data_IF_295199834298
#
_entry.id   IF_295199834298
#
_cell.length_a   1.000
_cell.length_b   1.000
_cell.length_c   1.000
_cell.angle_alpha   90.00
_cell.angle_beta   90.00
_cell.angle_gamma   90.00
#
_symmetry.space_group_name_H-M   'P 1'
#
loop_
_entity.id
_entity.type
_entity.pdbx_description
1 polymer ?
#
# COMPACT_ATOMS: atom_id res chain seq x y z
N UNK A 1 -2.81 -5.27 -1.11
CA UNK A 1 -2.09 -6.28 -2.34
C UNK A 1 -2.70 -6.65 -3.22
N UNK A 2 -2.74 -6.52 -4.05
CA UNK A 2 -3.26 -7.03 -5.58
C UNK A 2 -3.49 -8.72 -5.28
N UNK A 3 -4.52 -9.45 -5.99
CA UNK A 3 -4.43 -10.80 -5.88
C UNK A 3 -3.71 -11.56 -6.46
N UNK A 4 -2.85 -10.81 -7.48
CA UNK A 4 -1.95 -11.68 -8.21
C UNK A 4 -0.42 -11.89 -7.09
N UNK A 5 -0.31 -10.77 -5.91
CA UNK A 5 1.04 -10.97 -4.56
C UNK A 5 0.51 -12.29 -3.94
N UNK A 6 -0.40 -12.46 -3.89
CA UNK A 6 -1.39 -13.72 -2.62
C UNK A 6 -0.87 -15.59 -4.08
N UNK A 7 -0.98 -15.34 -4.51
CA UNK A 7 -0.49 -16.38 -5.88
C UNK A 7 0.58 -16.62 -6.02
N UNK A 8 1.35 -15.53 -5.84
CA UNK A 8 2.84 -15.95 -5.94
C UNK A 8 3.50 -16.76 -5.14
N UNK A 9 4.24 -17.94 -5.13
CA UNK A 9 4.56 -18.67 -4.45
C UNK A 9 5.58 -17.89 -3.15
N UNK A 10 6.73 -16.81 -3.97
CA UNK A 10 7.04 -15.85 -3.03
C UNK A 10 7.17 -14.28 -3.71
N UNK A 11 7.33 -13.18 -2.88
CA UNK A 11 7.72 -11.78 -3.27
C UNK A 11 8.58 -11.89 -4.27
N UNK A 12 9.56 -12.65 -4.32
CA UNK A 12 11.11 -12.72 -5.46
C UNK A 12 10.64 -12.73 -6.87
N UNK A 13 9.91 -14.25 -6.87
CA UNK A 13 9.13 -14.66 -7.99
C UNK A 13 8.02 -13.47 -8.89
N UNK A 14 7.09 -12.87 -7.88
CA UNK A 14 6.31 -11.99 -8.08
C UNK A 14 6.78 -10.78 -8.89
N UNK A 15 8.13 -10.50 -8.14
CA UNK A 15 9.25 -9.25 -8.56
C UNK A 15 9.78 -9.29 -10.15
N UNK A 16 10.29 -10.54 -10.64
CA UNK A 16 10.87 -10.68 -11.72
C UNK A 16 9.49 -11.22 -12.57
N UNK A 17 8.80 -11.98 -12.08
CA UNK A 17 6.89 -11.71 -13.15
C UNK A 17 6.49 -10.56 -13.75
N UNK A 18 6.56 -9.42 -12.08
CA UNK A 18 6.16 -8.14 -13.32
C UNK A 18 7.15 -7.48 -13.66
N UNK A 19 8.62 -7.64 -13.66
CA UNK A 19 9.34 -7.35 -14.49
C UNK A 19 9.70 -7.88 -15.87
N UNK A 20 9.38 -8.90 -15.98
CA UNK A 20 8.71 -9.68 -17.00
C UNK A 20 7.93 -9.18 -18.30
N UNK A 21 6.80 -8.83 -17.49
CA UNK A 21 5.09 -8.61 -18.04
C UNK A 21 4.96 -7.31 -17.32
N UNK A 22 5.59 -6.13 -17.84
CA UNK A 22 4.79 -5.54 -16.63
C UNK A 22 3.46 -4.75 -17.57
N UNK A 23 2.34 -4.92 -16.44
CA UNK A 23 1.23 -4.96 -16.57
C UNK A 23 0.47 -3.57 -15.96
N UNK A 24 -0.33 -3.56 -15.39
CA UNK A 24 -1.03 -1.90 -14.95
C UNK A 24 -0.55 -2.45 -13.57
N UNK A 25 1.10 -1.45 -13.60
CA UNK A 25 1.71 -1.46 -12.00
C UNK A 25 2.76 -1.83 -11.99
N UNK A 26 3.52 -2.38 -12.78
CA UNK A 26 4.63 -3.39 -12.34
C UNK A 26 5.48 -2.63 -11.92
N UNK A 27 5.75 -1.11 -11.63
CA UNK A 27 6.94 -0.76 -11.38
C UNK A 27 6.57 -0.14 -9.43
N UNK A 28 5.54 0.31 -9.61
CA UNK A 28 5.06 0.33 -8.64
C UNK A 28 4.82 -1.04 -7.50
N UNK A 29 4.36 -1.86 -7.70
CA UNK A 29 4.37 -3.32 -7.09
C UNK A 29 5.97 -3.97 -6.76
N UNK A 30 6.24 -3.43 -7.90
CA UNK A 30 8.40 -4.13 -7.53
C UNK A 30 8.86 -3.10 -6.85
N UNK A 31 8.71 -2.04 -7.24
CA UNK A 31 9.05 -1.22 -5.65
C UNK A 31 8.50 -1.44 -4.24
N UNK A 32 6.99 -1.69 -4.32
CA UNK A 32 6.85 -2.09 -3.15
C UNK A 32 7.72 -3.37 -2.55
N UNK A 33 7.52 -4.33 -3.21
CA UNK A 33 7.87 -5.81 -2.57
C UNK A 33 9.67 -5.80 -2.64
N UNK A 34 10.21 -4.81 -2.95
CA UNK A 34 11.80 -4.53 -2.78
C UNK A 34 11.81 -3.66 -1.47
N UNK A 35 11.07 -2.63 -1.29
CA UNK A 35 11.19 -2.06 -0.20
C UNK A 35 10.66 -3.13 1.67
N UNK A 36 9.40 -3.84 1.12
CA UNK A 36 8.86 -4.63 2.37
C UNK A 36 10.00 -5.65 2.50
N UNK A 37 10.68 -6.32 1.61
CA UNK A 37 11.74 -7.25 1.50
C UNK A 37 13.25 -6.65 2.02
N UNK A 38 13.34 -5.37 2.00
CA UNK A 38 14.75 -4.72 2.46
C UNK A 38 14.78 -4.23 3.92
N UNK A 39 13.18 -4.14 4.27
CA UNK A 39 13.09 -3.73 5.84
C UNK A 39 12.80 -4.94 6.87
N UNK A 40 12.50 -6.37 5.86
CA UNK A 40 12.48 -7.50 6.52
C UNK A 40 14.11 -8.56 6.41
N UNK A 41 15.16 -8.10 6.02
CA UNK A 41 16.58 -8.36 5.74
C UNK A 41 17.14 -7.78 6.89
N UNK A 42 16.72 -6.42 6.77
CA UNK A 42 17.80 -5.14 7.69
C UNK A 42 17.30 -5.90 9.51
N UNK A 43 15.86 -6.81 9.64
CA UNK A 43 15.65 -6.45 11.09
C UNK A 43 16.75 -7.60 12.00
N UNK A 44 17.35 -7.09 13.04
CA UNK A 44 17.99 -7.97 13.81
C UNK A 44 17.05 -8.67 14.46
N UNK A 45 16.83 -9.93 13.96
CA UNK A 45 15.71 -10.89 14.35
C UNK A 45 16.28 -11.54 16.20
N UNK A 46 17.34 -11.68 16.70
CA UNK A 46 17.48 -12.06 17.71
C UNK A 46 17.10 -11.12 18.99
N UNK A 47 17.14 -10.02 18.68
CA UNK A 47 16.85 -8.59 19.38
C UNK A 47 15.14 -8.74 19.27
N UNK A 48 14.51 -9.11 18.46
CA UNK A 48 13.32 -9.14 18.48
C UNK A 48 11.99 -9.97 19.62
N UNK A 49 11.49 -8.90 19.99
CA UNK A 49 10.32 -10.21 21.43
C UNK A 49 10.18 -10.78 20.08
N UNK A 50 9.06 -12.09 20.78
CA UNK A 50 9.05 -13.30 19.79
C UNK A 50 8.07 -13.34 18.86
N UNK A 51 6.82 -12.43 19.51
CA UNK A 51 5.70 -12.16 17.53
C UNK A 51 6.39 -11.61 17.30
N UNK A 52 7.17 -10.21 17.37
CA UNK A 52 7.74 -9.73 16.21
C UNK A 52 8.73 -10.00 15.35
N UNK A 53 9.64 -11.14 15.78
CA UNK A 53 10.79 -12.08 15.05
C UNK A 53 9.53 -13.13 14.58
N UNK A 54 8.58 -13.79 14.71
CA UNK A 54 8.26 -14.68 13.85
C UNK A 54 7.54 -13.66 12.53
N UNK A 55 6.68 -13.00 12.86
CA UNK A 55 6.32 -11.63 11.68
C UNK A 55 7.46 -11.43 10.64
N UNK A 56 8.50 -11.31 11.36
CA UNK A 56 10.06 -10.70 10.88
C UNK A 56 10.38 -11.86 9.58
N UNK A 57 10.79 -13.24 10.20
CA UNK A 57 11.36 -14.49 9.95
C UNK A 57 9.91 -14.97 8.81
N UNK A 58 8.85 -14.96 9.01
CA UNK A 58 7.81 -15.03 7.69
C UNK A 58 8.15 -14.44 6.73
N UNK A 59 8.12 -13.22 7.11
CA UNK A 59 8.50 -11.63 5.62
C UNK A 59 9.83 -12.37 4.78
N UNK A 60 10.85 -12.46 6.05
CA UNK A 60 12.11 -13.28 4.54
C UNK A 60 11.56 -14.08 4.06
N UNK A 61 11.20 -15.13 4.93
CA UNK A 61 10.71 -16.71 3.74
C UNK A 61 10.51 -16.29 2.85
N UNK A 62 8.81 -15.30 3.32
CA UNK A 62 7.93 -14.71 1.81
C UNK A 62 9.01 -13.83 0.52
N UNK A 63 9.95 -13.26 1.12
CA UNK A 63 10.82 -12.41 0.36
C UNK A 63 11.82 -13.19 -0.43
N UNK A 64 12.15 -14.47 -0.18
CA UNK A 64 12.78 -15.01 -0.68
C UNK A 64 13.92 -14.85 -1.54
N UNK A 65 14.73 -13.51 -0.96
CA UNK A 65 15.86 -13.05 -1.39
C UNK A 65 16.79 -12.99 -0.38
N UNK A 66 18.35 -13.70 -1.14
CA UNK A 66 19.43 -12.78 -0.45
C UNK A 66 19.80 -11.25 -0.43
N UNK A 67 20.23 -11.24 1.07
CA UNK A 67 21.11 -9.59 0.67
C UNK A 67 21.51 -8.84 -0.73
N UNK A 68 22.57 -9.58 -1.56
CA UNK A 68 22.73 -9.71 -2.76
C UNK A 68 21.98 -9.57 -4.09
N UNK A 69 20.95 -10.67 -3.61
CA UNK A 69 20.04 -10.68 -4.90
C UNK A 69 18.88 -9.68 -4.31
N UNK A 70 18.74 -8.97 -3.60
CA UNK A 70 17.57 -7.80 -3.40
C UNK A 70 18.54 -7.01 -3.84
N UNK A 71 19.71 -6.46 -3.71
CA UNK A 71 20.60 -5.65 -4.29
C UNK A 71 20.30 -5.60 -5.86
N UNK A 72 20.78 -6.99 -6.34
CA UNK A 72 20.47 -7.21 -7.61
C UNK A 72 19.45 -7.06 -8.26
N UNK A 73 18.15 -7.00 -7.56
CA UNK A 73 16.51 -6.69 -7.86
C UNK A 73 16.55 -5.17 -7.92
N UNK A 74 17.35 -4.54 -7.14
CA UNK A 74 16.89 -3.25 -6.76
C UNK A 74 17.98 -2.36 -8.06
N UNK A 75 19.25 -3.17 -8.64
CA UNK A 75 19.47 -2.58 -9.87
C UNK A 75 19.12 -2.93 -10.93
N UNK A 76 18.62 -4.04 -11.31
CA UNK A 76 17.34 -4.27 -12.61
C UNK A 76 16.27 -3.22 -12.68
N UNK A 77 15.52 -3.35 -11.13
CA UNK A 77 14.56 -2.65 -11.28
C UNK A 77 15.03 -0.69 -12.05
N UNK A 78 16.04 -0.62 -11.31
CA UNK A 78 16.63 0.73 -12.00
C UNK A 78 17.03 1.00 -13.23
N UNK A 79 17.48 0.16 -13.74
CA UNK A 79 17.49 -0.65 -15.22
C UNK A 79 16.97 -0.54 -16.16
N UNK A 80 15.64 -0.71 -15.78
CA UNK A 80 14.58 -1.09 -16.50
C UNK A 80 14.01 0.10 -17.15
N UNK A 81 14.57 0.39 -18.37
CA UNK A 81 14.08 1.17 -19.04
C UNK A 81 13.00 1.36 -20.05
N UNK A 82 12.24 0.28 -20.13
CA UNK A 82 10.67 -0.58 -20.22
C UNK A 82 9.75 -0.35 -19.27
N UNK A 83 10.48 0.33 -17.88
CA UNK A 83 9.42 0.61 -17.39
C UNK A 83 9.57 2.51 -16.95
N UNK A 84 8.63 2.80 -17.90
CA UNK A 84 8.52 3.94 -18.14
C UNK A 84 7.72 4.38 -16.87
N UNK A 85 8.21 5.27 -15.93
CA UNK A 85 7.70 5.63 -15.18
C UNK A 85 6.08 6.52 -15.55
N UNK A 86 5.90 7.36 -17.01
CA UNK A 86 4.90 7.79 -17.70
C UNK A 86 4.17 6.53 -18.43
N UNK A 87 4.48 5.14 -18.81
CA UNK A 87 4.03 4.21 -18.98
C UNK A 87 3.54 3.04 -18.00
N UNK A 88 3.94 2.71 -16.94
CA UNK A 88 3.68 2.33 -15.68
C UNK A 88 2.17 2.63 -15.48
N UNK A 89 1.06 2.72 -16.08
CA UNK A 89 -0.44 3.27 -15.44
C UNK A 89 -0.54 3.49 -14.10
N UNK A 90 -0.04 3.11 -12.94
CA UNK A 90 -0.41 3.29 -12.02
C UNK A 90 0.16 4.58 -11.24
N UNK A 91 1.74 4.64 -11.88
CA UNK A 91 2.09 5.68 -11.70
C UNK A 91 1.84 6.90 -12.32
N UNK A 92 1.40 6.59 -13.70
CA UNK A 92 1.16 7.26 -14.66
C UNK A 92 -0.41 7.85 -14.04
N UNK A 93 -1.65 7.05 -13.47
CA UNK A 93 -2.84 7.69 -13.06
C UNK A 93 -2.50 8.48 -11.92
N UNK A 94 -1.22 8.30 -10.99
CA UNK A 94 -0.89 9.51 -10.07
C UNK A 94 -0.19 10.64 -10.59
N UNK A 95 0.03 10.48 -11.17
CA UNK A 95 1.15 12.02 -11.98
C UNK A 95 -0.07 12.64 -12.44
N UNK A 96 -1.09 11.79 -14.13
CA UNK A 96 -2.17 12.53 -13.92
C UNK A 96 -3.15 12.84 -13.13
N UNK A 97 -3.07 12.68 -12.00
CA UNK A 97 -3.98 12.49 -11.20
C UNK A 97 -3.60 14.45 -10.27
N UNK A 98 -2.24 13.79 -9.52
CA UNK A 98 -1.78 15.45 -9.53
C UNK A 98 -1.71 16.43 -10.57
N UNK A 99 -1.31 16.28 -12.17
CA UNK A 99 -1.35 16.99 -12.94
C UNK A 99 -3.09 17.67 -13.66
N UNK A 100 -4.16 17.06 -13.49
CA UNK A 100 -5.06 17.00 -13.54
C UNK A 100 -5.71 18.79 -13.10
N UNK A 101 -5.92 19.56 -13.93
CA UNK A 101 -6.38 20.71 -13.83
C UNK A 101 -7.88 20.70 -13.09
N UNK A 102 -7.41 21.58 -11.34
CA UNK A 102 -8.50 21.27 -10.96
C UNK A 102 -9.46 20.35 -10.36
N UNK A 103 -10.75 20.55 -9.76
CA UNK A 103 -11.41 19.54 -8.68
C UNK A 103 -11.78 18.43 -9.97
N UNK A 104 -12.56 18.98 -11.06
CA UNK A 104 -13.25 18.09 -12.27
C UNK A 104 -12.61 17.36 -12.50
N UNK A 105 -11.01 17.58 -13.40
CA UNK A 105 -9.85 16.91 -13.77
C UNK A 105 -9.99 15.67 -12.76
N UNK A 106 -9.49 16.02 -11.82
CA UNK A 106 -9.24 15.04 -10.78
C UNK A 106 -10.18 13.67 -10.42
N UNK A 107 -11.50 14.63 -10.47
CA UNK A 107 -12.53 13.65 -10.51
C UNK A 107 -12.64 12.36 -11.55
N UNK A 108 -12.41 12.83 -12.51
CA UNK A 108 -12.33 12.22 -13.89
C UNK A 108 -11.21 10.81 -13.75
N UNK A 109 -10.14 11.84 -13.45
CA UNK A 109 -8.80 10.23 -13.29
C UNK A 109 -9.32 9.34 -12.31
N UNK A 110 -10.07 9.78 -11.26
CA UNK A 110 -10.73 8.79 -10.01
C UNK A 110 -11.69 7.89 -10.25
N UNK A 111 -12.52 8.08 -11.23
CA UNK A 111 -13.83 7.60 -11.53
C UNK A 111 -13.04 6.57 -13.07
N UNK A 112 -11.99 7.15 -13.52
CA UNK A 112 -11.01 6.40 -14.68
C UNK A 112 -10.45 4.61 -13.58
N UNK A 113 -9.70 5.50 -12.01
CA UNK A 113 -9.75 4.34 -11.51
C UNK A 113 -10.36 3.62 -11.25
N UNK A 114 -11.67 3.45 -10.58
CA UNK A 114 -12.94 2.96 -10.02
C UNK A 114 -12.85 1.83 -10.86
N UNK A 115 -13.04 2.59 -12.48
CA UNK A 115 -13.03 1.41 -13.69
C UNK A 115 -12.50 -0.02 -13.90
N UNK A 116 -10.81 0.79 -13.42
CA UNK A 116 -10.04 -0.64 -13.51
C UNK A 116 -9.89 -1.40 -12.25
N UNK A 117 -10.97 -0.71 -11.17
CA UNK A 117 -10.66 -1.87 -10.42
C UNK A 117 -9.67 -2.00 -9.48
N UNK A 118 -8.87 -1.70 -9.50
CA UNK A 118 -7.87 -2.16 -8.90
C UNK A 118 -7.06 -1.54 -7.26
N UNK A 119 -7.65 -2.48 -6.23
CA UNK A 119 -7.75 -1.45 -4.63
C UNK A 119 -6.18 -0.33 -4.28
N UNK A 120 -5.40 -1.29 -4.41
CA UNK A 120 -4.38 -0.20 -4.44
C UNK A 120 -3.82 0.90 -5.09
N UNK A 121 -4.60 1.13 -6.46
CA UNK A 121 -4.85 2.05 -7.49
C UNK A 121 -5.55 3.08 -6.53
N UNK A 122 -6.63 2.62 -6.52
CA UNK A 122 -7.83 3.49 -5.53
C UNK A 122 -7.45 3.96 -4.61
N UNK A 123 -6.40 3.13 -3.61
CA UNK A 123 -6.01 3.91 -2.25
C UNK A 123 -5.17 4.64 -2.59
N UNK A 124 -4.25 4.05 -2.69
CA UNK A 124 -3.09 5.48 -3.19
C UNK A 124 -3.81 6.93 -4.03
N UNK A 125 -4.38 6.73 -4.95
CA UNK A 125 -5.52 8.10 -5.86
C UNK A 125 -6.64 8.80 -4.86
N UNK A 126 -7.01 7.81 -3.70
CA UNK A 126 -7.59 9.03 -2.56
C UNK A 126 -6.93 8.79 -1.28
N UNK A 127 -5.36 8.52 -1.13
CA UNK A 127 -4.86 8.68 0.05
C UNK A 127 -4.49 10.23 0.66
N UNK A 128 -4.81 11.25 -0.59
CA UNK A 128 -5.24 12.70 -0.24
C UNK A 128 -6.43 12.92 0.75
N UNK A 129 -7.26 12.56 0.45
CA UNK A 129 -8.44 12.65 1.45
C UNK A 129 -8.04 11.93 2.33
N UNK A 130 -7.89 11.14 2.87
CA UNK A 130 -7.03 10.47 4.07
C UNK A 130 -6.15 11.95 4.54
N UNK A 131 -5.27 12.47 4.24
CA UNK A 131 -4.45 13.41 4.40
C UNK A 131 -5.16 14.76 4.93
N UNK A 132 -6.41 14.71 4.26
CA UNK A 132 -7.24 16.14 4.68
C UNK A 132 -8.07 16.09 6.02
N UNK A 133 -8.83 14.70 5.81
CA UNK A 133 -9.74 14.38 6.86
C UNK A 133 -9.48 13.79 8.09
N UNK A 134 -8.59 13.09 8.31
CA UNK A 134 -7.36 12.83 9.74
C UNK A 134 -7.37 13.74 9.90
N UNK A 135 -7.65 14.07 11.38
CA UNK A 135 -7.47 14.80 11.91
C UNK A 135 -5.65 14.65 12.80
N UNK A 136 -4.85 15.80 12.43
CA UNK A 136 -3.51 15.58 13.07
C UNK A 136 -3.66 16.76 14.21
N UNK A 137 -3.72 16.32 14.81
CA UNK A 137 -3.24 17.12 16.63
C UNK A 137 -1.42 16.63 16.77
N UNK A 138 -1.47 17.67 17.10
CA UNK A 138 0.04 18.00 17.16
C UNK A 138 1.32 17.81 16.16
N UNK A 139 2.23 18.73 15.91
CA UNK A 139 2.85 18.71 15.03
C UNK A 139 3.95 17.25 15.04
N UNK A 140 4.00 16.98 15.73
CA UNK A 140 4.91 15.34 15.86
C UNK A 140 3.82 14.41 14.79
N UNK A 141 4.24 14.52 14.02
CA UNK A 141 4.00 13.28 12.93
C UNK A 141 3.47 12.78 11.99
N UNK A 142 2.98 13.60 11.28
CA UNK A 142 1.94 13.47 9.89
C UNK A 142 2.36 11.61 9.30
N UNK A 143 3.39 10.90 9.44
CA UNK A 143 4.18 9.84 9.13
C UNK A 143 3.40 8.47 10.28
N UNK A 144 2.91 9.64 11.54
CA UNK A 144 2.76 8.60 12.48
C UNK A 144 1.51 7.80 12.37
N UNK A 145 0.22 8.35 11.94
CA UNK A 145 -0.78 7.81 12.80
C UNK A 145 -2.39 8.19 11.67
N UNK A 146 -2.46 7.85 10.51
CA UNK A 146 -3.74 7.62 9.58
C UNK A 146 -3.67 7.37 8.20
N UNK A 147 -2.51 8.34 7.68
CA UNK A 147 -3.23 8.24 5.91
C UNK A 147 -2.47 6.84 5.19
N UNK A 148 -1.27 6.25 6.13
CA UNK A 148 -0.87 5.05 5.08
C UNK A 148 -1.36 4.02 5.89
N UNK A 149 -2.19 4.51 6.70
CA UNK A 149 -3.71 2.83 7.77
C UNK A 149 -4.80 3.26 6.75
N UNK A 150 -5.45 4.62 6.44
CA UNK A 150 -6.28 4.84 5.98
C UNK A 150 -6.53 4.56 4.50
N UNK A 151 -5.23 4.14 3.76
CA UNK A 151 -5.20 3.50 2.21
C UNK A 151 -5.28 2.33 2.74
N UNK A 152 -4.54 1.12 3.67
CA UNK A 152 -4.64 0.01 4.11
C UNK A 152 -5.91 -0.40 4.41
N UNK A 153 -6.37 0.25 5.25
CA UNK A 153 -8.06 -0.43 5.69
C UNK A 153 -9.01 -0.27 3.89
N UNK A 154 -8.64 0.75 3.21
CA UNK A 154 -9.53 0.94 2.39
C UNK A 154 -9.29 -0.56 1.09
N UNK A 155 -8.44 -0.25 1.14
CA UNK A 155 -7.61 -1.80 -0.24
C UNK A 155 -7.95 -3.09 0.50
N UNK A 156 -8.35 -3.10 1.58
CA UNK A 156 -8.90 -4.83 2.54
C UNK A 156 -10.07 -3.85 2.20
N UNK A 157 -11.18 -3.38 2.17
CA UNK A 157 -12.54 -3.57 1.81
C UNK A 157 -12.54 -3.47 0.54
N UNK A 158 -12.05 -3.08 -0.58
CA UNK A 158 -12.03 -3.34 -1.30
C UNK A 158 -11.44 -4.92 -2.28
N UNK A 159 -11.10 -5.13 -1.46
CA UNK A 159 -10.60 -7.09 -1.54
C UNK A 159 -9.44 -7.28 -1.59
N UNK A 160 -8.25 -6.30 -1.42
CA UNK A 160 -7.03 -6.42 -1.06
C UNK A 160 -7.34 -7.48 0.21
N UNK A 161 -5.68 -8.53 0.07
CA UNK A 161 -5.45 -9.27 0.72
C UNK A 161 -5.04 -8.68 2.35
N UNK A 162 -5.60 -8.66 3.45
CA UNK A 162 -5.13 -8.48 4.53
C UNK A 162 -5.07 -9.62 5.62
N UNK A 163 -5.17 -10.80 5.41
CA UNK A 163 -5.16 -11.65 6.35
C UNK A 163 -3.65 -11.99 6.96
N UNK A 164 -4.02 -12.95 7.88
CA UNK A 164 -2.91 -12.89 8.94
C UNK A 164 -1.14 -13.21 8.16
N UNK A 165 -1.06 -14.31 7.00
CA UNK A 165 -0.33 -13.82 6.10
C UNK A 165 0.10 -13.00 5.37
N UNK A 166 -0.49 -12.28 5.49
CA UNK A 166 -0.38 -10.60 4.18
C UNK A 166 0.80 -9.78 4.41
N UNK A 167 1.40 -9.38 3.97
CA UNK A 167 2.74 -9.09 4.20
C UNK A 167 2.71 -7.83 4.83
N UNK A 168 1.63 -6.95 4.35
CA UNK A 168 0.77 -5.60 5.12
C UNK A 168 0.83 -5.62 6.58
N UNK A 169 0.25 -7.30 6.91
CA UNK A 169 0.04 -7.52 8.02
C UNK A 169 1.20 -7.87 9.18
N UNK A 170 1.93 -8.78 8.53
CA UNK A 170 3.20 -9.42 8.97
C UNK A 170 4.12 -7.84 9.32
N UNK A 171 4.25 -6.84 8.11
CA UNK A 171 4.90 -5.98 8.39
C UNK A 171 4.34 -4.54 9.52
N UNK A 172 2.80 -5.02 9.57
CA UNK A 172 2.63 -3.99 10.99
C UNK A 172 3.25 -4.46 12.16
N UNK A 173 3.29 -5.92 12.35
CA UNK A 173 3.72 -6.66 13.42
C UNK A 173 5.21 -6.45 13.46
N UNK A 174 5.98 -6.76 12.91
CA UNK A 174 6.91 -6.71 12.46
C UNK A 174 7.91 -5.46 13.13
N UNK A 175 7.22 -4.68 12.34
CA UNK A 175 7.60 -2.86 12.24
C UNK A 175 7.36 -2.11 13.77
N UNK A 176 5.83 -2.27 14.08
CA UNK A 176 5.27 -1.19 15.09
C UNK A 176 4.79 -2.61 16.44
N UNK A 177 4.75 -3.89 15.62
CA UNK A 177 4.78 -4.60 17.53
C UNK A 177 3.28 -4.77 17.48
N UNK A 178 2.28 -4.92 16.05
CA UNK A 178 0.89 -4.32 16.28
C UNK A 178 0.26 -6.05 15.61
N UNK A 179 0.88 -6.47 16.17
CA UNK A 179 1.13 -8.50 15.95
C UNK A 179 -0.81 -8.62 15.99
N UNK A 180 -1.52 -9.33 14.58
CA UNK A 180 -2.61 -9.50 14.52
C UNK A 180 -3.24 -10.14 13.80
N UNK A 181 -4.45 -11.04 13.41
CA UNK A 181 -4.40 -12.14 12.28
C UNK A 181 -5.06 -11.02 10.94
N UNK A 182 -5.12 -9.78 11.12
CA UNK A 182 -5.86 -8.96 10.09
C UNK A 182 -4.85 -7.58 10.22
N UNK A 183 -4.99 -6.94 9.02
CA UNK A 183 -4.60 -5.43 9.08
C UNK A 183 -6.08 -4.33 9.97
N UNK A 184 -6.95 -4.47 9.70
CA UNK A 184 -8.31 -4.18 10.62
C UNK A 184 -7.68 -4.18 12.18
N UNK A 185 -7.46 -5.40 12.54
CA UNK A 185 -7.27 -5.93 13.73
C UNK A 185 -6.07 -5.83 14.26
N UNK A 186 -4.72 -5.47 13.29
CA UNK A 186 -3.41 -5.23 13.78
C UNK A 186 -3.48 -3.46 14.09
N UNK A 187 -4.43 -2.87 13.19
CA UNK A 187 -5.01 -1.24 13.25
C UNK A 187 -5.20 -1.04 14.70
N UNK A 188 -6.19 -1.65 14.85
CA UNK A 188 -7.23 -1.69 16.02
C UNK A 188 -6.23 -1.55 17.29
N UNK A 189 -5.43 -2.73 17.11
CA UNK A 189 -4.84 -2.86 18.53
C UNK A 189 -3.90 -1.75 18.52
N UNK A 190 -3.02 -1.19 17.00
CA UNK A 190 -2.43 -0.23 17.19
C UNK A 190 -2.63 1.48 17.19
N UNK A 191 -4.00 1.51 17.01
CA UNK A 191 -4.33 2.99 17.20
C UNK A 191 -5.28 3.36 18.08
N UNK A 192 -5.87 2.21 18.85
CA UNK A 192 -7.04 1.95 19.67
C UNK A 192 -8.23 2.74 19.75
N UNK A 193 -8.52 4.10 20.46
CA UNK A 193 -9.55 5.04 20.37
C UNK A 193 -9.63 5.51 19.04
N UNK A 194 -8.09 5.75 18.17
CA UNK A 194 -8.57 6.53 17.31
C UNK A 194 -8.69 5.62 15.87
N UNK A 195 -8.87 4.44 15.85
CA UNK A 195 -9.35 3.56 15.09
C UNK A 195 -10.51 3.37 14.41
N UNK A 196 -11.63 3.60 15.15
CA UNK A 196 -13.19 4.43 14.84
C UNK A 196 -13.01 5.39 14.13
N UNK A 197 -12.18 6.49 13.99
CA UNK A 197 -12.43 7.49 13.22
C UNK A 197 -11.90 7.24 12.01
N UNK A 198 -10.73 6.95 11.71
CA UNK A 198 -9.67 5.86 10.76
C UNK A 198 -10.93 4.60 9.70
N UNK A 199 -11.11 3.73 10.62
CA UNK A 199 -12.50 3.00 10.11
C UNK A 199 -13.91 3.25 9.07
N UNK A 200 -14.56 4.80 10.24
CA UNK A 200 -15.53 5.51 9.54
C UNK A 200 -14.90 5.84 8.48
N UNK A 201 -13.79 6.79 8.17
CA UNK A 201 -13.98 7.53 7.00
C UNK A 201 -13.33 6.49 6.04
N UNK A 202 -12.55 5.30 6.22
CA UNK A 202 -12.49 4.31 5.53
C UNK A 202 -13.80 3.85 4.67
N UNK A 203 -15.04 3.90 5.74
CA UNK A 203 -15.63 2.73 5.21
C UNK A 203 -16.54 3.91 4.11
N UNK A 204 -16.57 5.34 4.49
CA UNK A 204 -17.22 6.72 3.97
C UNK A 204 -16.50 6.50 2.38
N UNK A 205 -15.03 6.50 2.25
CA UNK A 205 -14.54 6.43 1.04
C UNK A 205 -14.89 5.03 -0.03
N UNK A 206 -14.75 4.00 0.59
CA UNK A 206 -15.68 2.41 0.14
C UNK A 206 -17.17 3.17 -0.52
N UNK A 207 -17.96 3.44 0.33
CA UNK A 207 -19.00 3.77 -0.13
C UNK A 207 -19.34 4.79 -1.14
N UNK A 208 -18.48 6.14 -1.07
CA UNK A 208 -18.35 6.83 -2.03
C UNK A 208 -18.12 6.70 -3.62
N UNK A 209 -16.99 5.22 -3.40
CA UNK A 209 -16.50 4.47 -4.52
C UNK A 209 -17.22 3.79 -5.27
N UNK A 210 -18.29 3.17 -4.48
CA UNK A 210 -19.46 2.07 -4.69
C UNK A 210 -20.66 2.63 -5.54
N UNK A 211 -20.52 4.58 -4.87
CA UNK A 211 -21.71 4.94 -6.08
C UNK A 211 -21.57 5.99 -7.28
N UNK A 212 -19.69 5.50 -7.22
CA UNK A 212 -19.49 6.30 -8.36
C UNK A 212 -19.14 7.93 -8.58
N UNK A 213 -19.11 8.71 -7.41
CA UNK A 213 -18.99 9.72 -6.78
C UNK A 213 -17.69 9.96 -6.60
N UNK A 214 -17.00 10.57 -7.27
CA UNK A 214 -15.41 11.15 -7.07
C UNK A 214 -15.51 12.06 -6.96
N UNK A 215 -16.52 13.46 -7.03
CA UNK A 215 -16.15 14.69 -6.20
C UNK A 215 -16.45 14.69 -4.91
N UNK A 216 -16.66 13.69 -4.43
CA UNK A 216 -16.65 13.66 -2.56
C UNK A 216 -15.59 13.27 -2.01
N UNK A 217 -14.56 12.53 -2.94
CA UNK A 217 -13.19 12.26 -2.77
C UNK A 217 -12.47 13.26 -3.74
N UNK A 218 -12.68 14.38 -4.52
CA UNK A 218 -11.46 15.15 -4.29
C UNK A 218 -11.74 16.24 -3.54
N UNK A 219 -10.17 16.59 -3.35
CA UNK A 219 -9.88 18.12 -1.94
C UNK A 219 -10.09 19.31 -2.58
N UNK A 220 -10.86 19.59 -1.34
CA UNK A 220 -11.24 21.29 -1.95
C UNK A 220 -9.86 22.34 -1.87
N UNK A 221 -10.50 22.74 -3.29
CA UNK A 221 -9.33 23.61 -3.80
C UNK A 221 -8.83 24.91 -2.66
N UNK A 222 -7.01 24.82 -2.20
CA UNK A 222 -7.19 25.74 -0.93
C UNK A 222 -6.82 26.93 -1.49
#
# INVERSE_FOLDING_TARGET
>A
MHAKFVHAPNLRVFFYEAMRKPGSGAYFYATNVLETCRRALEQTLPALPAPRRAAAEELQRRCDFTPEGLEDAERELGAARHLDLATDPLMGSMFDYLAADGPEGRARMLLAAFEQGNPEVIASLVAPVFHERVPVRDEQDSTARGVPFGGALLACRLGADCGPGAPRTLELCMLLGWCADSVPAALQQGLGVHFAALDGLANQVVNEIRRRDPRRLVPAPR
#
